data_IF_108978500424
#
_entry.id   IF_108978500424
#
_cell.length_a   1.000
_cell.length_b   1.000
_cell.length_c   1.000
_cell.angle_alpha   90.00
_cell.angle_beta   90.00
_cell.angle_gamma   90.00
#
_symmetry.space_group_name_H-M   'P 1'
#
loop_
_entity.id
_entity.type
_entity.pdbx_description
1 polymer ?
#
# COMPACT_ATOMS: atom_id res chain seq x y z
N UNK A 1 1.54 9.50 10.58
CA UNK A 1 0.49 8.53 11.23
C UNK A 1 -0.86 8.53 10.94
N UNK A 2 -1.23 7.35 11.14
CA UNK A 2 -3.10 6.90 10.44
C UNK A 2 -3.65 6.37 11.95
N UNK A 3 -4.38 7.30 11.95
CA UNK A 3 -5.56 7.25 12.83
C UNK A 3 -7.26 6.85 12.47
N UNK A 4 -7.77 6.01 12.92
CA UNK A 4 -9.67 5.95 12.44
C UNK A 4 -9.66 5.87 14.37
N UNK A 5 -11.16 6.84 14.00
CA UNK A 5 -11.76 7.25 15.05
C UNK A 5 -13.49 7.07 15.03
N UNK A 6 -13.62 6.00 15.20
CA UNK A 6 -15.41 5.80 14.94
C UNK A 6 -15.72 5.57 13.61
N UNK A 7 -14.98 5.48 12.50
CA UNK A 7 -15.15 5.62 11.31
C UNK A 7 -16.32 3.96 10.76
N UNK A 8 -17.24 4.76 10.27
CA UNK A 8 -17.96 4.04 9.66
C UNK A 8 -18.27 4.14 7.85
N UNK A 9 -18.59 3.11 6.93
CA UNK A 9 -18.07 3.26 5.56
C UNK A 9 -19.91 2.49 5.08
N UNK A 10 -20.32 2.93 4.90
CA UNK A 10 -21.70 2.81 4.15
C UNK A 10 -21.84 2.70 2.20
N UNK A 11 -22.25 1.85 1.48
CA UNK A 11 -22.70 1.83 0.22
C UNK A 11 -23.92 1.46 0.00
N UNK A 12 -24.55 1.90 -1.18
CA UNK A 12 -25.61 1.85 -1.23
C UNK A 12 -27.27 2.59 -0.68
N UNK A 13 -28.03 2.22 -1.22
CA UNK A 13 -29.08 3.05 -0.40
C UNK A 13 -30.37 1.91 -0.30
N UNK A 14 -31.31 2.15 0.36
CA UNK A 14 -32.73 1.27 0.48
C UNK A 14 -32.18 -0.62 0.88
N UNK A 15 -33.10 -1.26 0.46
CA UNK A 15 -32.74 -2.50 0.60
C UNK A 15 -31.32 -2.80 0.26
N UNK A 16 -30.00 -2.46 -0.79
CA UNK A 16 -29.60 -2.89 -0.85
C UNK A 16 -27.73 -1.75 -0.34
N UNK A 17 -28.04 -1.74 1.06
CA UNK A 17 -27.41 -1.04 1.98
C UNK A 17 -26.05 -2.09 2.36
N UNK A 18 -24.94 -1.29 2.32
CA UNK A 18 -23.87 -2.30 2.80
C UNK A 18 -22.88 -1.55 3.44
N UNK A 19 -22.41 -1.89 5.15
CA UNK A 19 -22.15 -1.53 5.73
C UNK A 19 -20.48 -2.28 5.76
N UNK A 20 -19.62 -1.81 4.70
CA UNK A 20 -18.08 -2.21 4.42
C UNK A 20 -17.49 -1.65 5.34
N UNK A 21 -17.64 -1.08 6.70
CA UNK A 21 -16.69 -1.01 7.96
C UNK A 21 -17.86 -0.27 8.53
N UNK A 22 -17.72 -0.54 10.24
CA UNK A 22 -18.45 -0.76 10.80
C UNK A 22 -18.08 -0.18 12.38
N UNK A 23 -18.02 1.36 12.93
CA UNK A 23 -16.99 1.58 13.82
C UNK A 23 -16.12 1.51 14.54
N UNK A 24 -15.39 1.58 13.31
CA UNK A 24 -13.50 1.11 13.01
C UNK A 24 -12.53 2.11 13.92
N UNK A 25 -12.08 1.83 15.00
CA UNK A 25 -11.14 2.37 15.57
C UNK A 25 -9.83 2.03 15.59
N UNK A 26 -8.76 2.42 15.40
CA UNK A 26 -7.29 2.32 15.27
C UNK A 26 -6.26 2.99 15.31
N UNK A 27 -5.15 2.94 15.36
CA UNK A 27 -3.63 4.04 15.44
C UNK A 27 -2.74 3.51 15.09
N UNK A 28 -2.24 3.81 13.36
CA UNK A 28 -1.08 3.18 13.10
C UNK A 28 -0.45 4.28 13.12
N UNK A 29 1.15 3.85 13.98
CA UNK A 29 2.25 4.75 14.21
C UNK A 29 3.00 5.15 12.72
N UNK A 30 3.79 6.43 12.53
CA UNK A 30 4.68 6.50 11.28
C UNK A 30 5.57 5.44 11.74
N UNK A 31 5.86 4.77 10.48
CA UNK A 31 7.19 3.30 10.62
C UNK A 31 6.55 1.94 10.34
N UNK A 32 5.66 1.94 11.67
CA UNK A 32 4.64 0.93 11.58
C UNK A 32 4.49 -0.35 10.05
N UNK A 33 4.56 -1.17 10.49
CA UNK A 33 3.49 -2.22 9.20
C UNK A 33 2.70 -3.05 9.99
N UNK A 34 1.99 -2.37 9.51
CA UNK A 34 0.63 -3.43 9.94
C UNK A 34 0.03 -4.28 8.45
N UNK A 35 -0.91 -5.58 8.99
CA UNK A 35 -1.84 -5.89 8.11
C UNK A 35 -3.23 -5.99 8.43
N UNK A 36 -3.79 -5.76 7.35
CA UNK A 36 -5.83 -6.23 7.49
C UNK A 36 -6.13 -7.67 6.61
N UNK A 37 -6.18 -8.37 7.72
CA UNK A 37 -6.98 -9.28 7.07
C UNK A 37 -8.10 -10.26 7.72
N UNK A 38 -9.22 -10.86 6.99
CA UNK A 38 -10.32 -11.32 7.14
C UNK A 38 -11.09 -11.68 5.67
N UNK A 39 -11.79 -12.16 6.03
CA UNK A 39 -12.60 -13.08 4.50
C UNK A 39 -12.94 -11.93 4.02
N UNK A 40 -13.37 -12.42 2.36
CA UNK A 40 -13.43 -11.37 1.17
C UNK A 40 -14.83 -11.01 1.58
N UNK A 41 -14.81 -9.46 1.07
CA UNK A 41 -15.73 -8.37 1.75
C UNK A 41 -16.14 -7.70 3.01
N UNK A 42 -14.77 -8.32 3.77
CA UNK A 42 -14.93 -7.98 5.05
C UNK A 42 -14.56 -6.35 5.13
N UNK A 43 -14.17 -5.37 4.44
CA UNK A 43 -13.92 -4.04 4.42
C UNK A 43 -13.01 -3.35 4.13
N UNK A 44 -11.98 -4.29 4.23
CA UNK A 44 -10.48 -4.44 4.24
C UNK A 44 -9.44 -3.45 3.00
N UNK A 45 -10.29 -3.51 1.82
CA UNK A 45 -9.58 -2.61 0.90
C UNK A 45 -10.38 -1.21 0.95
N UNK A 46 -11.39 -1.07 1.82
CA UNK A 46 -12.32 0.16 1.84
C UNK A 46 -11.83 0.78 3.14
N UNK A 47 -10.56 0.24 3.90
CA UNK A 47 -10.19 0.86 4.66
C UNK A 47 -8.72 1.42 4.32
N UNK A 48 -7.86 0.93 2.93
CA UNK A 48 -7.12 1.42 2.36
C UNK A 48 -7.55 2.64 1.27
N UNK A 49 -9.10 2.33 0.76
CA UNK A 49 -9.41 3.69 0.00
C UNK A 49 -9.97 4.60 1.03
N UNK A 50 -10.33 4.57 2.15
CA UNK A 50 -10.56 5.81 3.26
C UNK A 50 -9.46 6.42 3.33
N UNK A 51 -8.00 5.38 3.64
CA UNK A 51 -6.88 5.93 4.08
C UNK A 51 -6.43 7.01 2.68
N UNK A 52 -6.42 6.39 1.57
CA UNK A 52 -5.98 7.07 0.32
C UNK A 52 -7.11 8.23 -0.35
N UNK A 53 -7.71 8.47 1.15
CA UNK A 53 -8.71 9.76 0.41
C UNK A 53 -9.84 9.34 -1.27
N UNK A 54 -9.78 7.87 -1.04
CA UNK A 54 -10.75 7.77 -2.34
C UNK A 54 -12.09 7.49 -2.11
N UNK A 55 -12.72 7.33 -0.72
CA UNK A 55 -14.03 7.39 -0.68
C UNK A 55 -13.74 8.28 0.85
N UNK A 56 -14.77 9.68 0.78
CA UNK A 56 -15.30 10.02 2.46
C UNK A 56 -15.74 8.34 3.07
N UNK A 57 -15.45 8.77 4.96
CA UNK A 57 -16.64 7.75 6.01
C UNK A 57 -17.52 8.28 5.73
N UNK A 58 -18.84 7.81 5.81
CA UNK A 58 -20.09 7.98 6.39
C UNK A 58 -20.15 8.72 7.55
N UNK A 59 -19.10 7.96 8.79
CA UNK A 59 -19.29 8.55 10.08
C UNK A 59 -17.85 8.65 10.34
N UNK A 60 -17.52 9.03 11.80
CA UNK A 60 -16.39 9.28 12.16
C UNK A 60 -15.15 9.97 11.57
N UNK A 61 -13.71 9.77 11.66
CA UNK A 61 -12.72 10.32 11.09
C UNK A 61 -11.55 9.75 11.05
N UNK A 62 -11.25 9.83 9.83
CA UNK A 62 -9.73 9.35 9.16
C UNK A 62 -8.84 10.38 9.01
N UNK A 63 -7.75 10.33 10.17
CA UNK A 63 -6.54 11.20 9.89
C UNK A 63 -5.35 10.71 9.41
N UNK A 64 -4.71 11.53 8.50
CA UNK A 64 -3.17 10.90 8.02
C UNK A 64 -2.45 12.23 8.42
N UNK A 65 -1.55 12.04 8.98
CA UNK A 65 -0.31 13.19 9.44
C UNK A 65 -1.34 14.19 10.14
N UNK A 66 -2.20 13.53 11.04
CA UNK A 66 -3.03 14.67 11.44
C UNK A 66 -4.08 15.50 10.91
N UNK A 67 -3.91 15.31 9.59
CA UNK A 67 -5.02 15.77 8.50
C UNK A 67 -6.36 15.10 8.47
N UNK A 68 -7.78 15.29 8.93
CA UNK A 68 -8.69 14.67 8.33
C UNK A 68 -8.89 14.66 6.76
N UNK A 69 -9.34 13.71 6.21
CA UNK A 69 -9.40 13.25 5.21
C UNK A 69 -10.06 13.18 4.58
N UNK A 70 -11.96 13.52 5.30
CA UNK A 70 -13.10 13.63 4.92
C UNK A 70 -12.82 15.15 4.67
N UNK A 71 -11.97 15.89 5.28
CA UNK A 71 -12.31 17.25 5.25
C UNK A 71 -11.69 17.50 4.18
N UNK A 72 -11.28 17.16 3.05
CA UNK A 72 -9.76 17.31 1.95
C UNK A 72 -11.12 17.03 0.62
N UNK A 73 -10.62 18.73 -0.13
CA UNK A 73 -11.20 18.92 -1.16
C UNK A 73 -10.48 17.92 -2.40
N UNK A 74 -11.49 17.60 -2.98
CA UNK A 74 -10.84 16.90 -4.44
C UNK A 74 -9.25 16.89 -5.10
N UNK A 75 -8.92 18.33 -4.81
CA UNK A 75 -7.31 18.31 -5.64
C UNK A 75 -6.02 18.17 -4.36
N UNK A 76 -6.92 18.05 -2.96
CA UNK A 76 -6.23 17.95 -1.79
C UNK A 76 -5.92 16.84 -1.47
N UNK A 77 -6.61 16.08 -1.14
CA UNK A 77 -6.88 14.37 -1.70
C UNK A 77 -6.31 13.68 -2.83
N UNK A 78 -6.17 14.06 -4.15
CA UNK A 78 -5.28 14.24 -5.05
C UNK A 78 -3.41 14.18 -5.09
N UNK A 79 -3.56 15.37 -3.65
CA UNK A 79 -2.27 16.32 -3.84
C UNK A 79 -1.39 15.08 -3.00
N UNK A 80 -2.85 14.49 -2.07
CA UNK A 80 -2.26 13.96 -0.82
C UNK A 80 -1.85 12.41 -1.57
N UNK A 81 -2.51 11.46 -2.38
CA UNK A 81 -2.48 10.32 -3.09
C UNK A 81 -1.09 10.52 -4.00
N UNK A 82 -0.62 11.75 -4.57
CA UNK A 82 0.84 11.56 -5.40
C UNK A 82 1.54 11.74 -4.97
N UNK A 83 1.38 12.59 -3.52
CA UNK A 83 2.84 13.44 -2.87
C UNK A 83 3.02 12.60 -1.81
N UNK A 84 2.32 11.79 -1.12
CA UNK A 84 2.38 11.05 0.61
C UNK A 84 2.27 9.44 0.42
N UNK A 85 1.34 8.95 -0.51
CA UNK A 85 1.02 7.44 -0.46
C UNK A 85 0.93 7.09 -1.52
N UNK A 86 2.22 5.90 -1.45
CA UNK A 86 2.38 4.50 -3.02
C UNK A 86 1.18 3.49 -2.59
N UNK A 87 0.75 3.30 -3.75
CA UNK A 87 -0.16 2.31 -3.77
C UNK A 87 -0.08 1.40 -4.59
N UNK A 88 -0.04 0.22 -4.16
CA UNK A 88 0.49 -1.58 -4.64
C UNK A 88 -0.74 -1.82 -4.70
N UNK A 89 -1.11 -2.21 -6.00
CA UNK A 89 -2.47 -2.70 -6.49
C UNK A 89 -2.33 -4.03 -6.83
N UNK A 90 -3.34 -5.22 -6.54
CA UNK A 90 -2.70 -6.82 -7.01
C UNK A 90 -2.84 -6.88 -8.47
N UNK A 91 -4.17 -6.08 -9.16
CA UNK A 91 -3.91 -6.04 -10.53
C UNK A 91 -2.59 -5.14 -11.18
N UNK A 92 -1.78 -4.52 -10.58
CA UNK A 92 -0.89 -4.07 -11.24
C UNK A 92 -1.14 -2.38 -11.48
N UNK A 93 -2.20 -2.31 -12.43
CA UNK A 93 -2.37 -1.45 -13.07
C UNK A 93 -1.20 -0.29 -13.61
N UNK A 94 -0.20 -0.91 -14.34
CA UNK A 94 0.04 -0.57 -15.43
C UNK A 94 -0.03 -0.09 -16.03
N UNK A 95 0.11 1.23 -16.87
CA UNK A 95 -0.62 1.29 -18.55
C UNK A 95 0.38 1.08 -19.55
N UNK A 96 -0.14 0.03 -20.60
CA UNK A 96 0.52 -0.62 -20.85
C UNK A 96 1.24 -0.40 -22.10
N UNK A 97 0.72 0.90 -22.69
CA UNK A 97 0.93 1.67 -24.07
C UNK A 97 2.56 2.88 -23.43
N UNK A 98 2.87 2.80 -22.12
CA UNK A 98 4.01 3.32 -21.67
C UNK A 98 5.39 2.08 -21.20
N UNK A 99 6.65 2.34 -21.41
CA UNK A 99 7.65 1.79 -20.90
C UNK A 99 7.74 1.62 -19.27
N UNK A 100 8.48 0.78 -18.86
CA UNK A 100 8.72 0.33 -16.91
C UNK A 100 9.32 1.95 -16.57
N UNK A 101 10.18 2.27 -17.38
CA UNK A 101 10.86 3.96 -17.00
C UNK A 101 9.73 5.30 -16.85
N UNK A 102 8.81 5.02 -18.10
CA UNK A 102 7.36 5.95 -17.90
C UNK A 102 6.42 5.64 -16.97
N UNK A 103 6.48 4.51 -16.79
CA UNK A 103 4.92 3.81 -15.85
C UNK A 103 5.42 4.45 -14.25
N UNK A 104 6.78 4.34 -14.15
CA UNK A 104 7.52 4.67 -12.90
C UNK A 104 7.74 6.07 -12.80
N UNK A 105 8.18 6.96 -13.63
CA UNK A 105 7.99 8.01 -14.06
C UNK A 105 6.47 9.11 -13.70
N UNK A 106 5.62 8.24 -13.74
CA UNK A 106 4.52 9.05 -14.04
C UNK A 106 3.75 9.93 -13.02
N UNK A 107 4.10 9.38 -11.74
CA UNK A 107 3.58 10.14 -11.00
C UNK A 107 4.10 11.49 -10.70
N UNK A 108 5.25 11.23 -10.84
CA UNK A 108 6.87 12.55 -10.56
C UNK A 108 6.29 13.76 -12.04
N UNK A 109 6.34 13.03 -13.24
CA UNK A 109 5.76 13.73 -13.98
C UNK A 109 4.05 14.53 -13.91
N UNK A 110 3.13 13.47 -13.46
CA UNK A 110 2.07 14.80 -13.18
C UNK A 110 2.22 15.44 -11.60
N UNK A 111 3.40 15.59 -11.11
CA UNK A 111 3.19 16.46 -10.03
C UNK A 111 4.31 17.66 -10.58
N UNK A 112 5.14 17.56 -11.61
CA UNK A 112 5.28 18.64 -12.79
C UNK A 112 6.72 19.05 -12.12
N UNK A 113 7.61 18.03 -11.35
CA UNK A 113 8.67 17.81 -11.28
C UNK A 113 9.56 18.06 -12.68
N UNK A 114 11.13 18.30 -12.35
CA UNK A 114 11.85 18.65 -13.47
C UNK A 114 12.24 17.32 -14.17
N UNK A 115 12.53 17.39 -15.53
CA UNK A 115 12.54 15.87 -16.24
C UNK A 115 13.99 15.23 -16.00
N UNK A 116 15.03 16.17 -15.47
CA UNK A 116 16.36 15.52 -14.91
C UNK A 116 16.73 14.97 -13.57
N UNK A 117 15.51 15.46 -12.98
CA UNK A 117 15.00 14.88 -11.18
C UNK A 117 14.38 13.40 -11.36
N UNK A 118 13.36 13.31 -12.71
CA UNK A 118 12.18 12.39 -12.81
C UNK A 118 12.85 11.47 -13.31
N UNK A 119 14.40 11.30 -13.99
CA UNK A 119 15.02 10.81 -14.40
C UNK A 119 16.45 10.28 -13.54
N UNK A 120 16.67 10.91 -12.65
CA UNK A 120 17.32 10.53 -11.31
C UNK A 120 16.43 9.76 -10.08
N UNK A 121 14.72 9.55 -10.20
CA UNK A 121 14.37 9.34 -9.21
C UNK A 121 13.98 7.97 -9.91
N UNK A 122 13.61 7.55 -11.01
CA UNK A 122 13.44 6.51 -11.62
C UNK A 122 14.36 5.64 -11.70
N UNK A 123 15.66 5.99 -11.99
CA UNK A 123 16.43 5.20 -12.14
C UNK A 123 17.09 4.35 -10.83
N UNK A 124 16.65 5.24 -9.29
CA UNK A 124 17.38 4.96 -8.37
C UNK A 124 16.04 3.61 -8.39
N UNK A 125 14.67 4.13 -8.02
CA UNK A 125 13.43 3.43 -8.04
C UNK A 125 13.53 2.25 -8.66
N UNK A 126 14.37 1.92 -10.15
CA UNK A 126 14.37 0.57 -10.54
C UNK A 126 14.71 -0.26 -10.87
N UNK A 127 16.71 0.71 -9.89
CA UNK A 127 17.67 0.04 -9.74
C UNK A 127 17.26 -1.38 -7.81
N UNK A 128 16.33 -0.13 -7.05
CA UNK A 128 15.67 -0.66 -5.95
C UNK A 128 15.13 -2.14 -6.23
N UNK A 129 14.40 -2.15 -6.88
CA UNK A 129 13.18 -3.87 -7.51
C UNK A 129 14.26 -3.91 -8.21
N UNK A 130 15.42 -4.54 -8.74
CA UNK A 130 16.28 -4.86 -9.96
C UNK A 130 15.65 -4.93 -11.34
N UNK A 131 14.77 -3.58 -11.62
CA UNK A 131 14.49 -3.63 -13.09
C UNK A 131 15.26 -2.81 -13.91
N UNK A 132 16.63 -2.23 -13.59
CA UNK A 132 17.06 -1.14 -14.16
C UNK A 132 17.32 -1.58 -15.97
N UNK A 133 17.79 -2.59 -15.91
CA UNK A 133 18.00 -3.60 -17.17
C UNK A 133 16.83 -3.46 -18.12
N UNK A 134 15.68 -3.56 -17.73
CA UNK A 134 14.32 -3.77 -18.31
C UNK A 134 13.64 -1.98 -18.68
N UNK A 135 14.51 -1.31 -18.27
CA UNK A 135 13.35 0.43 -17.78
C UNK A 135 12.69 0.42 -19.35
N UNK A 136 13.50 0.07 -20.62
CA UNK A 136 12.67 0.63 -22.14
C UNK A 136 11.84 -0.42 -22.60
N UNK A 137 11.25 -1.26 -21.48
CA UNK A 137 10.30 -2.94 -21.84
C UNK A 137 9.16 -2.18 -21.37
N UNK A 138 8.14 -2.15 -22.23
CA UNK A 138 6.38 -2.50 -21.99
C UNK A 138 5.95 -3.42 -20.67
N UNK A 139 5.31 -3.08 -20.28
CA UNK A 139 4.45 -4.18 -18.88
C UNK A 139 4.32 -5.39 -19.93
N UNK A 140 3.72 -5.12 -20.99
CA UNK A 140 3.39 -6.70 -21.84
C UNK A 140 4.71 -7.17 -22.17
N UNK A 141 5.80 -7.23 -21.84
CA UNK A 141 7.25 -7.74 -22.44
C UNK A 141 7.91 -8.49 -20.75
N UNK A 142 7.00 -8.06 -19.97
CA UNK A 142 7.69 -8.23 -18.18
C UNK A 142 6.70 -9.39 -17.61
N UNK A 143 7.13 -10.63 -16.58
CA UNK A 143 6.45 -11.75 -15.73
C UNK A 143 6.08 -10.55 -15.24
N UNK A 144 4.68 -11.60 -14.41
CA UNK A 144 4.25 -11.50 -13.27
C UNK A 144 4.46 -10.49 -11.90
N UNK A 145 5.67 -11.35 -11.79
CA UNK A 145 6.47 -10.26 -10.73
C UNK A 145 6.87 -9.63 -11.42
N UNK A 146 8.18 -9.18 -12.30
CA UNK A 146 8.69 -8.44 -12.63
C UNK A 146 7.60 -6.95 -12.74
N UNK A 147 6.15 -7.03 -13.31
CA UNK A 147 5.07 -6.18 -13.53
C UNK A 147 4.81 -5.89 -11.95
N UNK A 148 4.76 -7.07 -11.22
CA UNK A 148 4.51 -6.11 -9.22
C UNK A 148 5.55 -5.49 -9.12
N UNK A 149 6.73 -6.20 -9.20
CA UNK A 149 8.07 -5.28 -9.10
C UNK A 149 8.05 -4.24 -9.60
N UNK A 150 7.71 -3.80 -10.56
CA UNK A 150 7.84 -2.32 -11.44
C UNK A 150 6.74 -1.48 -10.55
N UNK A 151 5.09 -1.85 -10.51
CA UNK A 151 4.73 -1.40 -9.48
C UNK A 151 4.78 -0.37 -8.11
N UNK A 152 5.57 -1.72 -7.95
CA UNK A 152 6.28 -0.89 -6.39
C UNK A 152 7.40 -0.07 -6.79
N UNK A 153 8.15 -0.05 -7.79
CA UNK A 153 9.34 1.00 -8.16
C UNK A 153 8.65 2.19 -8.33
N UNK A 154 7.02 2.24 -9.22
CA UNK A 154 6.42 3.68 -9.17
C UNK A 154 5.54 3.98 -7.66
N UNK A 155 5.37 2.98 -6.64
CA UNK A 155 4.85 3.64 -5.40
C UNK A 155 5.89 4.21 -4.77
N UNK A 156 7.18 3.64 -5.11
CA UNK A 156 8.14 4.65 -4.16
C UNK A 156 8.83 5.29 -4.73
N UNK A 157 8.84 5.50 -5.89
CA UNK A 157 9.46 6.71 -6.59
C UNK A 157 8.75 8.15 -5.89
N UNK A 158 8.19 8.48 -5.61
CA UNK A 158 7.70 9.49 -5.10
C UNK A 158 7.97 9.99 -3.46
N UNK A 159 8.81 8.79 -2.98
CA UNK A 159 9.40 8.68 -1.85
C UNK A 159 8.29 9.13 -0.65
N UNK A 160 7.11 7.80 -0.80
CA UNK A 160 5.79 8.26 0.06
C UNK A 160 6.12 8.38 1.64
N UNK A 161 5.46 8.84 2.47
CA UNK A 161 5.55 8.32 4.20
C UNK A 161 4.32 6.86 4.37
N UNK A 162 3.83 6.87 3.32
CA UNK A 162 2.75 5.59 3.46
C UNK A 162 2.46 4.78 2.17
N UNK A 163 2.41 3.35 2.30
CA UNK A 163 2.76 2.35 1.49
C UNK A 163 1.04 2.07 2.00
N UNK A 164 0.30 1.79 0.83
CA UNK A 164 -1.08 0.93 1.06
C UNK A 164 -0.88 -0.22 0.14
N UNK A 165 -0.86 -1.43 0.57
CA UNK A 165 -0.76 -3.08 -0.53
C UNK A 165 -1.91 -3.95 -0.25
N UNK A 166 -2.79 -3.46 -1.54
CA UNK A 166 -3.92 -4.23 -1.58
C UNK A 166 -3.65 -5.48 -2.17
N UNK A 167 -4.02 -6.66 -1.58
CA UNK A 167 -3.58 -7.96 -1.95
C UNK A 167 -2.57 -8.12 -2.85
N UNK A 168 -0.65 -7.71 -2.58
CA UNK A 168 0.01 -7.32 -3.50
C UNK A 168 0.61 -8.16 -3.91
N UNK A 169 0.28 -9.51 -3.54
CA UNK A 169 0.64 -11.29 -3.77
C UNK A 169 -0.26 -11.81 -4.54
N UNK A 170 -1.64 -11.55 -4.91
CA UNK A 170 -2.59 -12.34 -5.09
C UNK A 170 -2.30 -12.94 -6.32
N UNK A 171 -1.32 -12.14 -7.30
CA UNK A 171 -1.22 -13.15 -8.79
C UNK A 171 -0.04 -13.61 -8.75
N UNK A 172 0.97 -14.04 -7.87
CA UNK A 172 2.27 -14.37 -7.94
C UNK A 172 1.91 -15.86 -7.26
N UNK A 173 3.03 -16.61 -7.48
CA UNK A 173 3.33 -17.88 -6.95
C UNK A 173 4.06 -17.37 -5.62
N UNK A 174 4.00 -18.50 -4.66
CA UNK A 174 4.56 -18.59 -3.26
C UNK A 174 6.34 -17.89 -3.11
N UNK A 175 6.94 -18.74 -4.43
CA UNK A 175 8.06 -17.78 -4.26
C UNK A 175 7.91 -16.61 -4.44
N UNK A 176 7.92 -16.10 -5.88
CA UNK A 176 7.60 -14.10 -6.10
C UNK A 176 7.19 -13.87 -5.00
N UNK A 177 5.57 -13.88 -4.46
CA UNK A 177 5.38 -13.18 -3.62
C UNK A 177 6.03 -13.03 -2.00
N UNK A 178 6.61 -14.32 -1.90
CA UNK A 178 7.66 -13.80 -0.33
C UNK A 178 8.94 -13.10 -0.76
N UNK A 179 9.65 -13.13 -2.09
CA UNK A 179 10.79 -12.13 -2.56
C UNK A 179 9.54 -10.70 -2.44
N UNK A 180 9.03 -10.71 -2.83
CA UNK A 180 7.98 -9.20 -2.68
C UNK A 180 7.88 -8.64 -1.35
N UNK A 181 7.71 -9.88 -0.49
CA UNK A 181 7.35 -9.05 0.72
C UNK A 181 8.52 -8.90 1.91
N UNK A 182 9.61 -9.64 1.37
CA UNK A 182 11.09 -9.39 1.78
C UNK A 182 11.16 -8.24 1.20
N UNK A 183 11.29 -7.66 -0.07
CA UNK A 183 11.64 -6.54 -0.25
C UNK A 183 10.33 -4.99 0.42
N UNK A 184 9.17 -5.19 0.52
CA UNK A 184 8.51 -4.55 1.10
C UNK A 184 9.30 -3.62 2.55
N UNK A 185 9.43 -5.21 3.00
CA UNK A 185 9.76 -5.19 4.66
C UNK A 185 11.10 -4.60 4.69
N UNK A 186 11.99 -4.69 3.87
CA UNK A 186 13.20 -3.91 3.61
C UNK A 186 12.80 -2.90 3.36
N UNK A 187 12.38 -2.47 2.47
CA UNK A 187 12.26 -1.20 2.16
C UNK A 187 11.50 -0.22 3.55
N UNK A 188 10.52 -1.08 4.29
CA UNK A 188 10.22 -0.03 5.56
C UNK A 188 11.15 -0.23 6.89
N UNK A 189 12.12 -1.30 6.71
CA UNK A 189 13.12 -0.99 7.83
C UNK A 189 14.13 0.00 7.69
N UNK A 190 14.42 -0.10 6.13
CA UNK A 190 15.17 0.74 5.35
C UNK A 190 14.92 2.31 5.57
N UNK A 191 14.11 2.79 5.54
CA UNK A 191 13.47 3.73 5.44
C UNK A 191 12.31 4.77 5.89
N UNK A 192 11.77 3.66 6.70
CA UNK A 192 11.14 4.07 7.99
C UNK A 192 9.34 4.41 6.97
N UNK A 193 9.01 4.11 6.26
CA UNK A 193 7.91 4.53 5.39
C UNK A 193 6.56 3.52 6.23
N UNK A 194 5.08 4.08 6.28
CA UNK A 194 4.42 3.14 7.25
C UNK A 194 4.06 2.32 6.44
N UNK A 195 3.41 1.12 5.99
CA UNK A 195 2.88 0.23 5.30
C UNK A 195 1.65 -0.40 6.12
N UNK A 196 0.88 -0.59 5.18
CA UNK A 196 -0.52 -1.30 5.26
C UNK A 196 -0.79 -2.32 4.59
N UNK A 197 -0.67 -3.67 4.41
CA UNK A 197 -0.86 -4.22 3.80
C UNK A 197 -2.74 -5.23 3.93
N UNK A 198 -2.93 -5.44 3.15
CA UNK A 198 -4.07 -5.71 3.03
C UNK A 198 -3.90 -7.31 2.62
N UNK A 199 -4.39 -8.62 3.20
CA UNK A 199 -3.73 -10.09 2.40
C UNK A 199 -5.16 -11.05 3.60
N UNK A 200 -5.21 -11.85 2.81
CA UNK A 200 -6.02 -12.78 3.25
C UNK A 200 -5.07 -14.21 3.55
N UNK A 201 -3.77 -14.04 3.68
CA UNK A 201 -2.64 -15.25 3.20
C UNK A 201 -1.86 -14.78 4.75
N UNK A 202 -2.35 -15.76 6.31
CA UNK A 202 -1.44 -15.71 6.77
C UNK A 202 0.16 -15.25 6.93
N UNK A 203 0.45 -16.18 5.95
CA UNK A 203 2.08 -16.23 5.59
C UNK A 203 2.34 -15.05 5.45
N UNK A 204 1.61 -14.08 4.77
CA UNK A 204 2.37 -12.94 4.29
C UNK A 204 1.96 -11.37 5.37
N UNK A 205 0.91 -12.19 5.95
CA UNK A 205 0.61 -11.37 7.11
C UNK A 205 1.61 -11.45 8.71
N UNK A 206 2.52 -12.62 8.56
CA UNK A 206 3.04 -12.64 9.62
C UNK A 206 4.39 -11.64 9.35
N UNK A 207 4.49 -10.81 8.00
CA UNK A 207 5.53 -9.51 7.84
C UNK A 207 5.21 -8.50 8.74
N UNK A 208 3.86 -8.09 8.70
CA UNK A 208 3.34 -7.26 10.07
C UNK A 208 3.64 -6.70 11.06
N UNK A 209 3.84 -6.03 11.69
CA UNK A 209 4.56 -5.75 13.70
C UNK A 209 2.89 -6.34 14.32
N UNK A 210 1.68 -6.04 13.62
CA UNK A 210 0.55 -5.89 14.05
C UNK A 210 -0.40 -6.17 12.50
N UNK A 211 -1.44 -7.20 13.36
CA UNK A 211 -2.72 -7.42 13.01
C UNK A 211 -3.91 -7.47 13.13
N UNK A 212 -4.74 -6.49 12.31
CA UNK A 212 -5.85 -6.24 12.39
C UNK A 212 -6.94 -7.36 11.47
N UNK A 213 -7.49 -8.23 12.37
CA UNK A 213 -8.39 -9.24 11.81
C UNK A 213 -9.94 -8.50 11.58
N UNK A 214 -10.66 -7.88 10.58
CA UNK A 214 -12.06 -7.54 10.13
C UNK A 214 -12.65 -8.56 9.83
N UNK A 215 -13.99 -8.34 10.60
CA UNK A 215 -15.31 -9.06 10.44
C UNK A 215 -16.48 -8.68 10.21
N UNK A 216 -16.91 -8.74 9.17
CA UNK A 216 -18.06 -7.52 8.76
C UNK A 216 -17.93 -6.29 8.87
N UNK A 217 -16.98 -6.04 8.27
CA UNK A 217 -16.45 -4.38 8.90
C UNK A 217 -15.88 -4.17 10.07
N UNK A 218 -16.42 -4.83 11.00
CA UNK A 218 -15.50 -4.54 12.48
C UNK A 218 -14.72 -5.12 12.77
N UNK A 219 -13.75 -4.88 13.86
CA UNK A 219 -12.45 -4.78 14.24
C UNK A 219 -12.58 -6.42 15.10
N UNK A 220 -12.15 -7.74 14.67
CA UNK A 220 -12.95 -8.88 15.19
C UNK A 220 -11.52 -9.25 16.33
N UNK A 221 -10.34 -8.89 16.22
CA UNK A 221 -9.29 -9.27 16.68
C UNK A 221 -7.76 -8.03 16.05
N UNK A 222 -7.17 -7.78 17.13
CA UNK A 222 -6.02 -7.04 17.45
C UNK A 222 -4.68 -7.34 17.78
N UNK A 223 -3.39 -8.16 17.09
CA UNK A 223 -2.87 -8.77 17.55
C UNK A 223 -1.30 -8.29 17.17
N UNK A 224 -0.52 -7.61 18.13
CA UNK A 224 0.75 -7.34 18.00
C UNK A 224 1.28 -8.69 17.69
N UNK A 225 1.89 -8.79 16.59
CA UNK A 225 3.42 -9.58 16.52
C UNK A 225 4.57 -9.16 16.57
N UNK A 226 5.17 -10.53 17.34
CA UNK A 226 6.83 -10.35 17.70
C UNK A 226 7.82 -10.06 16.68
N UNK A 227 8.24 -9.07 16.40
CA UNK A 227 9.06 -9.10 15.20
C UNK A 227 9.86 -10.23 15.10
N UNK A 228 9.56 -11.30 14.13
CA UNK A 228 10.33 -12.48 14.02
C UNK A 228 11.64 -12.15 13.06
N UNK A 229 11.93 -11.31 12.57
CA UNK A 229 13.39 -10.60 11.88
C UNK A 229 13.82 -10.00 12.30
N UNK A 230 14.17 -8.92 13.60
CA UNK A 230 14.98 -8.90 14.84
C UNK A 230 15.27 -9.56 15.43
N UNK A 231 15.36 -11.09 15.06
CA UNK A 231 15.61 -12.03 16.19
C UNK A 231 16.96 -12.25 15.62
N UNK A 232 17.78 -12.08 16.80
CA UNK A 232 19.62 -12.36 16.36
C UNK A 232 19.85 -13.29 15.60
N UNK A 233 19.33 -14.72 15.72
CA UNK A 233 19.90 -15.84 15.17
C UNK A 233 19.54 -15.81 13.97
N UNK A 234 18.49 -15.27 12.93
CA UNK A 234 18.64 -14.80 11.07
C UNK A 234 19.65 -13.70 11.24
N UNK A 235 20.08 -12.78 11.49
CA UNK A 235 21.00 -11.75 11.48
C UNK A 235 22.52 -12.50 11.18
N UNK A 236 22.69 -13.63 12.04
CA UNK A 236 23.13 -14.60 11.66
C UNK A 236 23.95 -15.88 10.70
N UNK A 237 22.61 -15.85 10.06
CA UNK A 237 22.87 -16.76 8.78
C UNK A 237 22.37 -15.89 7.44
N UNK A 238 23.01 -14.39 7.14
CA UNK A 238 22.98 -14.09 5.76
C UNK A 238 24.43 -13.60 5.23
#
# INVERSE_FOLDING_TARGET
MIAFRHVSKVFGSGDTVVRAVDNLSFECPAGGFWAFTGPSGSGKSTVLHLIAGLTPPTSGRVLVDGADVAGMTAAESAALRRRRIGYILQSFNLLPFLTARENVGMPLVLDGVRQAEVDARVNDALALVNLAHRAGHHPTHLSGGEQQRLAIARALVIRPAIILADEPTGNLDRHAGRQLMDLIGDINERTGVTVLLVTHDPVFAAYAHRVLRLVDGALGQDMALVDKRRDPARAAAR
#
